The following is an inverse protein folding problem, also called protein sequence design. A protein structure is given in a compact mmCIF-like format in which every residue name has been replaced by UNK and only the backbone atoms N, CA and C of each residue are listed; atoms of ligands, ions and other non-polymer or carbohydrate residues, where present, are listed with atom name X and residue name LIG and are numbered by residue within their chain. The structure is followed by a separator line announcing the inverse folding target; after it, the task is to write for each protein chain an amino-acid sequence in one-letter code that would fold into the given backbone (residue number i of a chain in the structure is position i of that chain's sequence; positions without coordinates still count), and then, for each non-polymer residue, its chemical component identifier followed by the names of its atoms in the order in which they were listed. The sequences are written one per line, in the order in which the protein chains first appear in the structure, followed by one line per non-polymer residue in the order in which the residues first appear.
data_IF_936608756150
#
_entry.id   IF_936608756150
#
_cell.length_a   1.000
_cell.length_b   1.000
_cell.length_c   1.000
_cell.angle_alpha   90.00
_cell.angle_beta   90.00
_cell.angle_gamma   90.00
#
_symmetry.space_group_name_H-M   'P 1'
#
loop_
_entity.id
_entity.type
_entity.pdbx_description
1 polymer ?
#
# COMPACT_ATOMS: atom_id res chain seq x y z
N UNK A 1 -22.91 -13.63 0.89
CA UNK A 1 -21.76 -13.68 1.34
C UNK A 1 -21.35 -12.46 1.75
N UNK A 2 -21.11 -12.31 2.94
CA UNK A 2 -20.43 -11.10 3.78
C UNK A 2 -18.54 -11.25 3.63
N UNK A 3 -18.14 -9.96 2.94
CA UNK A 3 -16.79 -9.85 2.81
C UNK A 3 -16.31 -9.99 4.00
N UNK A 4 -15.45 -10.85 4.77
CA UNK A 4 -14.62 -11.13 5.68
C UNK A 4 -13.56 -9.84 6.26
N UNK A 5 -13.41 -9.13 5.25
CA UNK A 5 -12.67 -7.91 5.60
C UNK A 5 -13.52 -6.76 5.33
N UNK A 6 -14.71 -6.35 5.24
CA UNK A 6 -15.31 -5.53 4.78
C UNK A 6 -15.77 -4.43 6.47
N UNK A 7 -14.89 -3.48 6.68
CA UNK A 7 -15.45 -2.79 8.10
C UNK A 7 -15.87 -1.01 7.02
N UNK A 8 -16.63 -0.14 7.96
CA UNK A 8 -17.10 0.86 7.73
C UNK A 8 -15.68 1.78 7.97
N UNK A 9 -14.94 2.14 9.13
CA UNK A 9 -13.33 2.41 9.22
C UNK A 9 -12.74 2.30 7.91
N UNK A 10 -12.54 1.16 6.70
CA UNK A 10 -11.91 1.01 6.04
C UNK A 10 -12.00 2.29 4.77
N UNK A 11 -13.21 2.73 4.56
CA UNK A 11 -13.76 3.88 4.25
C UNK A 11 -13.22 5.08 4.93
N UNK A 12 -13.28 5.41 6.04
CA UNK A 12 -12.41 6.75 6.70
C UNK A 12 -11.34 6.58 6.54
N UNK A 13 -10.50 5.40 6.44
CA UNK A 13 -8.75 5.06 6.33
C UNK A 13 -8.60 5.67 4.72
N UNK A 14 -9.48 5.19 3.85
CA UNK A 14 -9.14 5.50 2.21
C UNK A 14 -9.22 7.22 2.28
N UNK A 15 -10.56 7.68 2.67
CA UNK A 15 -10.54 9.24 2.72
C UNK A 15 -9.40 9.62 3.22
N UNK A 16 -8.81 9.60 4.42
CA UNK A 16 -7.34 9.69 5.30
C UNK A 16 -6.43 9.73 4.17
N UNK A 17 -6.43 8.68 3.22
CA UNK A 17 -5.04 8.30 2.49
C UNK A 17 -5.04 9.15 1.44
N UNK A 18 -6.57 9.54 0.72
CA UNK A 18 -6.92 10.43 -0.30
C UNK A 18 -5.79 11.63 -0.67
N UNK A 19 -5.79 12.59 0.76
CA UNK A 19 -4.95 13.77 0.25
C UNK A 19 -3.12 13.47 0.13
N UNK A 20 -2.92 12.11 0.16
CA UNK A 20 -1.41 12.01 -0.26
C UNK A 20 -1.38 11.55 -1.50
N UNK A 21 -2.32 10.59 -1.88
CA UNK A 21 -2.79 10.60 -3.67
C UNK A 21 -2.80 11.67 -4.24
N UNK A 22 -3.60 12.85 -3.60
CA UNK A 22 -3.60 14.04 -4.50
C UNK A 22 -2.07 14.81 -4.31
N UNK A 23 -1.79 14.79 -3.67
CA UNK A 23 -0.25 15.68 -3.53
C UNK A 23 1.13 14.73 -4.20
N UNK A 24 0.69 13.21 -4.53
CA UNK A 24 1.53 12.44 -5.30
C UNK A 24 0.88 12.71 -6.82
N UNK A 25 -0.05 13.89 -7.37
CA UNK A 25 -0.66 13.89 -8.42
C UNK A 25 -1.21 12.53 -9.12
N UNK A 26 -2.17 11.63 -8.05
CA UNK A 26 -2.29 10.73 -8.93
C UNK A 26 -3.95 9.99 -8.42
N UNK A 27 -4.59 9.07 -8.89
CA UNK A 27 -5.51 8.35 -8.10
C UNK A 27 -5.29 7.71 -7.28
N UNK A 28 -6.05 7.31 -5.95
CA UNK A 28 -5.67 6.77 -4.87
C UNK A 28 -5.36 5.22 -5.55
N UNK A 29 -6.29 4.42 -6.55
CA UNK A 29 -6.06 3.14 -6.93
C UNK A 29 -4.50 3.37 -7.56
N UNK A 30 -3.85 4.19 -8.27
CA UNK A 30 -2.55 4.00 -8.69
C UNK A 30 -1.42 4.58 -7.30
N UNK A 31 -1.96 5.25 -6.64
CA UNK A 31 -1.17 5.20 -5.38
C UNK A 31 -1.00 4.42 -4.40
N UNK A 32 -2.14 3.35 -4.16
CA UNK A 32 -2.27 2.12 -3.39
C UNK A 32 -0.91 1.52 -4.10
N UNK A 33 -1.37 0.93 -4.96
CA UNK A 33 -0.29 -0.03 -6.13
C UNK A 33 0.82 0.36 -6.06
N UNK A 34 1.29 1.92 -5.97
CA UNK A 34 2.48 2.19 -6.04
C UNK A 34 3.22 2.06 -4.77
N UNK A 35 2.06 2.27 -3.80
CA UNK A 35 2.74 2.19 -2.21
C UNK A 35 3.03 0.59 -2.40
N UNK A 36 2.52 -0.15 -2.60
CA UNK A 36 3.07 -1.87 -2.39
C UNK A 36 4.12 -2.02 -3.08
N UNK A 37 4.16 -1.28 -4.44
CA UNK A 37 5.83 -1.57 -5.32
C UNK A 37 7.03 -1.14 -4.97
N UNK A 38 6.62 0.30 -4.38
CA UNK A 38 8.10 0.64 -3.38
C UNK A 38 8.54 -0.21 -1.82
N UNK A 39 8.03 -1.36 -1.47
CA UNK A 39 8.29 -2.29 -0.42
C UNK A 39 9.00 -2.96 -1.36
N UNK A 40 10.66 -3.04 -0.89
CA UNK A 40 11.16 -3.71 -1.13
C UNK A 40 11.91 -5.28 -0.94
N UNK A 41 10.62 -5.72 -0.13
CA UNK A 41 9.92 -6.87 0.52
C UNK A 41 9.11 -7.54 -0.49
N UNK A 42 8.60 -6.83 -1.70
CA UNK A 42 7.31 -7.72 -2.73
C UNK A 42 8.29 -7.64 -3.81
N UNK A 43 8.51 -8.89 -4.32
CA UNK A 43 9.17 -9.04 -6.13
C UNK A 43 7.48 -8.75 -6.98
N UNK A 44 6.75 -8.88 -6.68
CA UNK A 44 5.14 -8.24 -7.73
C UNK A 44 3.72 -8.39 -6.90
N UNK A 45 3.15 -7.47 -7.01
CA UNK A 45 1.98 -6.94 -6.73
C UNK A 45 0.92 -8.38 -7.85
N UNK A 46 -0.31 -8.84 -7.61
CA UNK A 46 -1.03 -9.55 -8.02
C UNK A 46 -2.48 -8.27 -8.29
N UNK A 47 -2.13 -8.44 -9.26
CA UNK A 47 -3.53 -7.06 -9.82
C UNK A 47 -4.78 -8.19 -10.67
N UNK A 48 -5.92 -7.62 -10.55
CA UNK A 48 -7.40 -8.26 -11.08
C UNK A 48 -7.87 -7.20 -12.30
N UNK A 49 -7.34 -6.46 -13.31
CA UNK A 49 -7.73 -5.59 -13.90
C UNK A 49 -9.23 -6.63 -14.40
N UNK A 50 -10.88 -6.11 -14.57
CA UNK A 50 -11.67 -6.78 -15.29
C UNK A 50 -11.94 -6.01 -16.69
N UNK A 51 -11.22 -4.27 -16.87
CA UNK A 51 -11.25 -3.85 -18.21
C UNK A 51 -10.14 -3.53 -18.43
N UNK A 52 -9.79 -3.45 -19.85
CA UNK A 52 -8.80 -2.31 -20.53
C UNK A 52 -8.16 -1.34 -19.42
N UNK A 53 -9.67 -0.33 -19.31
CA UNK A 53 -9.10 0.65 -18.66
C UNK A 53 -8.37 0.66 -17.23
N UNK A 54 -9.04 -0.11 -16.30
CA UNK A 54 -8.37 -0.75 -15.34
C UNK A 54 -7.23 -1.47 -15.34
N UNK A 55 -6.49 -2.04 -16.62
CA UNK A 55 -5.12 -2.60 -16.70
C UNK A 55 -4.37 -1.31 -16.92
N UNK A 56 -4.48 -0.27 -17.84
CA UNK A 56 -4.15 1.25 -18.29
C UNK A 56 -3.40 1.62 -16.56
N UNK A 57 -4.76 1.86 -16.12
CA UNK A 57 -4.53 2.43 -14.66
C UNK A 57 -3.56 1.92 -13.42
N UNK A 58 -3.57 0.27 -13.21
CA UNK A 58 -2.64 -0.33 -12.82
C UNK A 58 -1.21 -0.29 -13.45
N UNK A 59 -1.20 -0.18 -14.45
CA UNK A 59 0.11 0.30 -15.43
C UNK A 59 0.54 1.45 -14.96
N UNK A 60 0.17 2.57 -15.00
CA UNK A 60 0.18 3.84 -14.54
C UNK A 60 0.89 4.14 -13.58
N UNK A 61 0.12 3.24 -12.32
CA UNK A 61 0.73 3.23 -11.03
C UNK A 61 2.74 3.41 -11.02
N UNK A 62 3.20 1.96 -11.99
CA UNK A 62 4.65 2.63 -12.36
C UNK A 62 5.23 3.52 -12.58
N UNK A 63 4.59 4.63 -13.08
CA UNK A 63 5.10 6.23 -13.29
C UNK A 63 5.04 6.71 -12.16
N UNK A 64 3.99 6.65 -10.64
CA UNK A 64 3.68 7.32 -9.70
C UNK A 64 5.09 7.49 -9.05
N UNK A 65 5.40 8.91 -8.28
CA UNK A 65 6.84 9.17 -7.35
C UNK A 65 6.23 9.67 -5.65
N UNK A 66 6.11 8.72 -4.90
CA UNK A 66 5.37 8.48 -3.64
C UNK A 66 6.30 10.10 -3.47
N UNK A 67 5.85 10.61 -2.06
CA UNK A 67 6.50 11.99 -1.12
C UNK A 67 7.06 11.23 -0.23
N UNK A 68 8.20 11.47 0.37
CA UNK A 68 9.44 10.62 1.18
C UNK A 68 8.57 10.49 1.91
N UNK A 69 7.33 11.24 2.84
CA UNK A 69 6.96 10.91 4.09
C UNK A 69 5.91 10.19 4.12
N UNK A 70 5.41 9.65 2.94
CA UNK A 70 4.43 8.92 2.40
C UNK A 70 4.25 7.58 3.89
N UNK A 71 5.45 6.73 3.73
CA UNK A 71 5.56 5.61 5.12
C UNK A 71 5.06 6.13 6.12
N UNK A 72 5.95 7.11 6.48
CA UNK A 72 5.43 7.38 8.18
C UNK A 72 4.07 8.00 8.47
N UNK A 73 3.62 8.45 7.17
CA UNK A 73 1.90 8.67 7.28
C UNK A 73 1.08 7.75 7.40
N UNK A 74 1.02 6.91 6.55
CA UNK A 74 0.90 5.29 6.22
C UNK A 74 0.69 5.02 7.75
N UNK A 75 2.33 4.77 8.73
CA UNK A 75 2.36 3.84 9.67
C UNK A 75 1.45 4.76 11.09
N UNK A 76 0.83 6.07 10.50
CA UNK A 76 0.09 6.75 11.06
C UNK A 76 -1.21 6.53 11.65
N UNK A 77 -1.87 6.27 10.01
CA UNK A 77 -3.00 5.64 9.86
C UNK A 77 -3.28 4.50 10.32
N UNK A 78 -2.20 3.22 9.66
CA UNK A 78 -2.38 1.81 9.92
C UNK A 78 -1.14 1.50 10.62
N UNK A 79 -1.00 1.39 11.80
CA UNK A 79 0.38 1.09 11.99
C UNK A 79 1.38 -0.22 11.57
N UNK A 80 2.33 -0.63 11.10
CA UNK A 80 2.86 -2.16 11.05
C UNK A 80 2.20 -3.36 12.08
N UNK A 81 1.20 -4.25 11.22
CA UNK A 81 0.70 -5.11 11.80
C UNK A 81 -0.37 -5.00 12.56
N UNK A 82 -1.35 -3.79 12.21
CA UNK A 82 -2.79 -3.84 12.15
C UNK A 82 -3.45 -3.48 10.81
N UNK A 83 -4.55 -3.69 10.82
CA UNK A 83 -5.74 -3.27 9.86
C UNK A 83 -6.82 -2.49 10.94
N UNK A 84 -7.29 -2.07 9.38
CA UNK A 84 -9.03 -1.41 10.20
C UNK A 84 -9.45 -2.05 11.52
N UNK A 85 -9.63 -2.84 11.85
CA UNK A 85 -10.23 -3.33 12.76
C UNK A 85 -9.02 -4.03 13.72
N UNK A 86 -8.20 -3.38 14.06
CA UNK A 86 -7.46 -3.72 15.23
C UNK A 86 -6.22 -4.47 14.93
N UNK A 87 -5.68 -5.33 15.87
CA UNK A 87 -4.26 -5.88 16.14
C UNK A 87 -3.98 -7.03 15.35
N UNK A 88 -3.12 -7.28 14.31
CA UNK A 88 -3.18 -8.61 14.01
C UNK A 88 -1.80 -9.53 13.61
N UNK A 89 -0.87 -8.70 14.35
CA UNK A 89 0.32 -9.26 14.79
C UNK A 89 0.27 -10.46 15.92
N UNK A 90 1.15 -11.72 15.25
CA UNK A 90 1.65 -12.55 16.39
C UNK A 90 2.44 -12.33 17.06
N UNK A 91 2.42 -12.25 18.77
CA UNK A 91 3.29 -11.90 19.34
C UNK A 91 4.76 -13.19 19.49
N UNK A 92 4.47 -14.23 18.77
CA UNK A 92 5.45 -15.21 18.89
C UNK A 92 5.88 -14.45 17.05
N UNK A 93 5.96 -14.07 16.36
CA UNK A 93 6.28 -13.56 15.13
C UNK A 93 5.96 -11.68 14.89
N UNK A 94 6.75 -11.09 15.16
CA UNK A 94 6.20 -9.76 15.51
C UNK A 94 6.45 -9.39 14.21
N UNK A 95 5.44 -8.07 13.32
CA UNK A 95 5.83 -7.75 12.43
C UNK A 95 6.83 -6.38 12.29
N UNK A 96 8.01 -6.56 11.80
CA UNK A 96 8.61 -4.99 11.97
C UNK A 96 8.69 -4.02 11.13
N UNK A 97 7.54 -4.92 10.04
CA UNK A 97 7.73 -3.46 8.70
C UNK A 97 8.15 -3.94 7.91
N UNK A 98 8.34 -2.39 6.88
CA UNK A 98 8.99 -2.25 5.96
C UNK A 98 11.02 -2.38 6.17
N UNK A 99 11.59 -3.43 5.81
CA UNK A 99 13.54 -3.29 6.04
C UNK A 99 13.63 -2.38 5.54
N UNK A 100 14.94 -1.25 5.62
CA UNK A 100 14.86 -0.27 4.62
C UNK A 100 16.35 -0.47 3.57
N UNK A 101 16.88 -1.53 4.40
CA UNK A 101 18.32 -2.07 4.45
C UNK A 101 18.17 -3.11 3.12
N UNK A 102 17.09 -3.87 3.26
CA UNK A 102 16.71 -4.32 1.90
C UNK A 102 16.44 -3.99 0.68
N UNK A 103 16.33 -2.90 0.33
CA UNK A 103 16.70 -2.33 -0.58
C UNK A 103 17.69 -2.01 -1.47
N UNK A 104 19.20 -2.25 -0.95
CA UNK A 104 20.00 -1.91 -1.11
C UNK A 104 20.67 -3.53 -1.86
N UNK A 105 20.01 -4.68 -1.84
CA UNK A 105 20.50 -5.92 -1.90
C UNK A 105 20.07 -6.67 -3.53
N UNK A 106 18.73 -5.85 -3.41
CA UNK A 106 18.34 -6.40 -4.68
C UNK A 106 18.21 -5.81 -6.01
N UNK A 107 19.92 -5.31 -6.53
CA UNK A 107 19.61 -5.09 -8.06
C UNK A 107 21.25 -6.03 -8.30
N UNK A 108 21.38 -7.01 -8.62
CA UNK A 108 22.61 -7.77 -9.10
C UNK A 108 22.24 -9.33 -9.23
N UNK A 109 21.91 -9.71 -10.37
CA UNK A 109 21.72 -11.39 -11.27
C UNK A 109 20.82 -10.96 -12.53
#
# INVERSE_FOLDING_TARGET
MAETEWRPANLDLAEAVAPLAAAAGCPPAQFALAWVLANPNITAPIIGPRTQAHLDDYLAALQVKLPADTEAHIDVLVPPGTRSGGKLDDPLYPITGRDPSRAAASVLT
#
